data_IF_143412596916
#
_entry.id   IF_143412596916
#
_cell.length_a   1.000
_cell.length_b   1.000
_cell.length_c   1.000
_cell.angle_alpha   90.00
_cell.angle_beta   90.00
_cell.angle_gamma   90.00
#
_symmetry.space_group_name_H-M   'P 1'
#
loop_
_entity.id
_entity.type
_entity.pdbx_description
1 polymer ?
#
# COMPACT_ATOMS: atom_id res chain seq x y z
N UNK A 1 13.54 -0.67 -11.75
CA UNK A 1 12.29 -1.11 -11.35
C UNK A 1 11.21 -0.13 -12.40
N UNK A 2 10.22 -0.57 -13.34
CA UNK A 2 9.51 0.20 -13.68
C UNK A 2 7.96 -0.30 -13.40
N UNK A 3 7.31 0.81 -13.63
CA UNK A 3 5.70 0.28 -13.45
C UNK A 3 5.23 1.47 -14.92
N UNK A 4 4.33 0.76 -15.13
CA UNK A 4 3.64 1.24 -16.30
C UNK A 4 1.98 1.13 -16.16
N UNK A 5 1.76 2.07 -16.66
CA UNK A 5 0.20 2.14 -16.28
C UNK A 5 -0.11 3.15 -17.38
N UNK A 6 -1.38 2.52 -18.27
CA UNK A 6 -2.50 2.44 -19.51
C UNK A 6 -3.61 2.23 -19.22
N UNK A 7 -4.96 3.23 -18.46
CA UNK A 7 -5.68 2.34 -17.84
C UNK A 7 -7.02 3.31 -18.41
N UNK A 8 -7.90 3.14 -18.60
CA UNK A 8 -9.29 3.60 -18.53
C UNK A 8 -10.36 3.14 -17.32
N UNK A 9 -11.09 4.11 -16.72
CA UNK A 9 -12.21 3.38 -15.84
C UNK A 9 -12.82 4.37 -15.83
N UNK A 10 -14.49 4.30 -16.55
CA UNK A 10 -15.64 4.67 -16.10
C UNK A 10 -16.65 4.49 -14.79
N UNK A 11 -16.91 5.46 -14.38
CA UNK A 11 -17.12 5.56 -12.85
C UNK A 11 -18.96 6.08 -13.22
N UNK A 12 -19.58 6.18 -14.01
CA UNK A 12 -20.35 7.21 -14.27
C UNK A 12 -20.22 8.66 -14.51
N UNK A 13 -20.26 9.42 -13.70
CA UNK A 13 -20.55 10.81 -13.61
C UNK A 13 -18.51 11.43 -13.45
N UNK A 14 -17.83 10.26 -13.48
CA UNK A 14 -15.96 10.53 -13.44
C UNK A 14 -15.48 9.50 -14.64
N UNK A 15 -14.47 9.89 -15.25
CA UNK A 15 -13.85 8.42 -16.07
C UNK A 15 -12.41 8.92 -15.56
N UNK A 16 -11.84 8.03 -15.12
CA UNK A 16 -10.37 7.81 -14.52
C UNK A 16 -9.71 7.58 -16.07
N UNK A 17 -8.70 8.55 -16.65
CA UNK A 17 -7.63 8.47 -17.99
C UNK A 17 -6.32 8.16 -17.30
N UNK A 18 -5.77 7.72 -17.25
CA UNK A 18 -4.56 7.85 -16.54
C UNK A 18 -3.14 6.91 -17.42
N UNK A 19 -2.14 8.01 -17.62
CA UNK A 19 -1.08 7.03 -18.22
C UNK A 19 0.28 7.53 -18.01
N UNK A 20 1.34 6.85 -17.18
CA UNK A 20 2.53 6.93 -17.29
C UNK A 20 3.13 5.95 -16.88
N UNK A 21 4.77 5.92 -17.27
CA UNK A 21 5.59 5.31 -17.08
C UNK A 21 6.78 5.67 -16.23
N UNK A 22 7.22 5.02 -15.62
CA UNK A 22 8.28 5.34 -14.74
C UNK A 22 9.30 4.78 -14.48
N UNK A 23 10.54 4.36 -14.47
CA UNK A 23 11.59 3.97 -13.81
C UNK A 23 12.54 4.46 -12.42
N UNK A 24 11.71 5.52 -11.79
CA UNK A 24 12.20 6.11 -10.96
C UNK A 24 11.87 5.51 -9.41
N UNK A 25 12.63 4.95 -8.21
CA UNK A 25 12.47 4.69 -7.52
C UNK A 25 11.02 5.28 -6.46
N UNK A 26 11.09 6.65 -6.52
CA UNK A 26 10.32 7.34 -6.38
C UNK A 26 8.91 7.75 -6.97
N UNK A 27 8.01 7.75 -7.52
CA UNK A 27 6.70 8.90 -7.97
C UNK A 27 5.80 9.44 -6.89
N UNK A 28 5.25 10.43 -7.32
CA UNK A 28 4.24 11.48 -6.40
C UNK A 28 4.02 11.61 -7.57
N UNK A 29 2.09 11.79 -7.41
CA UNK A 29 0.29 11.71 -7.99
C UNK A 29 0.16 12.97 -7.65
N UNK A 30 0.73 13.94 -8.45
CA UNK A 30 -0.28 15.18 -7.65
C UNK A 30 -1.75 15.26 -8.31
N UNK A 31 -2.60 15.89 -8.37
CA UNK A 31 -3.47 16.58 -8.38
C UNK A 31 -4.81 17.04 -7.37
N UNK A 32 -5.68 17.55 -7.87
CA UNK A 32 -7.10 18.20 -6.63
C UNK A 32 -7.55 17.20 -6.07
N UNK A 33 -7.85 17.03 -5.21
CA UNK A 33 -8.93 16.50 -4.43
C UNK A 33 -10.84 15.94 -5.49
N UNK A 34 -10.43 14.43 -5.38
CA UNK A 34 -11.30 13.94 -6.63
C UNK A 34 -10.61 13.78 -7.59
N UNK A 35 -9.50 13.75 -8.22
CA UNK A 35 -9.00 13.41 -9.53
C UNK A 35 -8.63 11.94 -9.91
N UNK A 36 -8.84 11.56 -8.91
CA UNK A 36 -8.91 10.01 -9.58
C UNK A 36 -7.55 9.24 -8.46
N UNK A 37 -6.50 10.27 -7.91
CA UNK A 37 -5.22 9.55 -7.04
C UNK A 37 -5.34 8.13 -7.00
N UNK A 38 -6.24 8.12 -5.84
CA UNK A 38 -6.76 6.80 -5.21
C UNK A 38 -7.00 5.92 -5.80
N UNK A 39 -8.33 6.14 -6.81
CA UNK A 39 -8.28 5.29 -7.91
C UNK A 39 -7.22 4.62 -8.14
N UNK A 40 -5.97 5.37 -9.09
CA UNK A 40 -5.21 4.92 -9.80
C UNK A 40 -4.03 3.44 -9.33
N UNK A 41 -4.45 4.36 -7.65
CA UNK A 41 -3.75 3.48 -7.02
C UNK A 41 -4.24 1.81 -6.71
N UNK A 42 -5.40 2.60 -6.28
CA UNK A 42 -6.15 1.31 -6.03
C UNK A 42 -6.03 0.29 -7.32
N UNK A 43 -6.30 0.92 -8.90
CA UNK A 43 -5.86 -0.20 -9.89
C UNK A 43 -4.64 -0.88 -9.91
N UNK A 44 -3.83 -0.32 -9.96
CA UNK A 44 -2.03 -1.01 -9.93
C UNK A 44 -2.12 -1.74 -8.47
N UNK A 45 -2.90 -1.96 -7.13
CA UNK A 45 -2.86 -2.53 -6.23
C UNK A 45 -4.01 -4.16 -6.92
N UNK A 46 -4.92 -3.52 -7.65
CA UNK A 46 -5.38 -4.86 -7.79
C UNK A 46 -7.09 -4.76 -7.49
N UNK A 47 -7.15 -3.69 -6.45
CA UNK A 47 -8.52 -3.65 -5.91
C UNK A 47 -9.46 -2.98 -6.66
N UNK A 48 -9.09 -2.21 -7.54
CA UNK A 48 -9.82 -1.70 -8.62
C UNK A 48 -9.72 -2.33 -10.20
N UNK A 49 -10.79 -2.82 -10.91
CA UNK A 49 -10.12 -2.76 -11.95
C UNK A 49 -10.99 -2.33 -13.09
N UNK A 50 -9.67 -2.04 -14.01
CA UNK A 50 -9.66 -1.08 -14.96
C UNK A 50 -10.97 -1.44 -15.91
N UNK A 51 -11.58 -0.81 -16.88
CA UNK A 51 -12.37 -1.22 -18.14
C UNK A 51 -11.86 -1.48 -19.01
N UNK A 52 -10.56 -0.93 -19.40
CA UNK A 52 -9.39 -0.72 -20.55
C UNK A 52 -8.13 -0.43 -20.27
N UNK A 53 -6.95 -1.22 -21.24
CA UNK A 53 -5.68 -0.63 -20.81
C UNK A 53 -4.91 -1.57 -20.61
N UNK A 54 -3.95 -1.33 -19.61
CA UNK A 54 -3.00 -2.37 -18.89
C UNK A 54 -1.81 -1.58 -17.95
N UNK A 55 -1.55 -2.66 -17.00
CA UNK A 55 -0.71 -2.32 -16.09
C UNK A 55 0.64 -3.00 -15.95
N UNK A 56 1.68 -2.65 -15.96
CA UNK A 56 2.97 -3.75 -15.34
C UNK A 56 4.13 -3.11 -14.45
N UNK A 57 4.44 -4.02 -13.49
CA UNK A 57 4.83 -4.11 -12.32
C UNK A 57 6.70 -4.80 -12.52
N UNK A 58 7.22 -3.71 -12.74
CA UNK A 58 8.42 -4.44 -13.61
C UNK A 58 8.14 -5.15 -14.71
N UNK A 59 8.72 -6.40 -15.22
CA UNK A 59 8.50 -6.94 -16.34
C UNK A 59 6.86 -7.77 -16.43
N UNK A 60 6.46 -7.79 -15.14
CA UNK A 60 5.37 -8.31 -15.16
C UNK A 60 3.71 -7.61 -15.23
N UNK A 61 2.89 -8.06 -16.30
CA UNK A 61 1.84 -7.63 -16.60
C UNK A 61 0.83 -8.33 -15.59
N UNK A 62 0.95 -7.14 -14.68
CA UNK A 62 -0.61 -7.54 -13.39
C UNK A 62 -2.34 -7.21 -14.15
N UNK A 63 -2.35 -6.44 -15.25
CA UNK A 63 -3.41 -6.50 -15.94
C UNK A 63 -3.31 -6.05 -17.25
N UNK A 64 -4.37 -6.22 -17.75
CA UNK A 64 -4.93 -6.06 -19.48
C UNK A 64 -5.91 -6.29 -19.47
N UNK A 65 -6.16 -6.01 -20.51
CA UNK A 65 -8.19 -5.95 -21.18
C UNK A 65 -7.80 -6.87 -22.43
N UNK A 66 -6.47 -6.87 -23.47
CA UNK A 66 -6.57 -7.14 -24.32
C UNK A 66 -5.87 -8.65 -24.20
N UNK A 67 -5.33 -9.47 -23.23
CA UNK A 67 -4.65 -10.52 -23.24
C UNK A 67 -5.55 -11.30 -21.61
N UNK A 68 -7.03 -10.35 -21.39
CA UNK A 68 -8.04 -11.18 -20.71
C UNK A 68 -6.93 -11.28 -19.26
N UNK A 69 -6.11 -10.32 -18.79
CA UNK A 69 -5.49 -11.07 -17.44
C UNK A 69 -5.58 -9.39 -16.56
N UNK A 70 -5.69 -10.18 -15.07
CA UNK A 70 -6.40 -9.89 -14.02
C UNK A 70 -5.92 -9.84 -12.92
N UNK A 71 -4.65 -9.94 -12.14
CA UNK A 71 -4.41 -10.63 -11.12
C UNK A 71 -4.94 -10.24 -9.85
N UNK A 72 -5.18 -10.91 -8.72
CA UNK A 72 -5.81 -10.75 -7.64
C UNK A 72 -4.88 -10.00 -7.05
N UNK A 73 -5.30 -8.94 -6.14
CA UNK A 73 -4.10 -8.48 -4.83
C UNK A 73 -2.99 -9.30 -4.56
N UNK A 74 -3.24 -10.42 -3.99
CA UNK A 74 -2.63 -11.17 -3.33
C UNK A 74 -1.42 -11.71 -4.27
N UNK A 75 -1.26 -11.18 -5.75
CA UNK A 75 -0.22 -11.91 -6.53
C UNK A 75 0.71 -10.78 -7.14
N UNK A 76 -0.10 -9.36 -7.05
CA UNK A 76 0.39 -8.45 -7.19
C UNK A 76 1.97 -7.93 -6.88
N UNK A 77 2.67 -8.77 -5.40
CA UNK A 77 3.16 -8.25 -4.76
C UNK A 77 3.34 -6.79 -4.49
N UNK A 78 2.08 -6.11 -4.64
CA UNK A 78 2.37 -4.57 -4.10
C UNK A 78 1.56 -4.13 -2.58
N UNK A 79 2.20 -4.19 -1.75
CA UNK A 79 2.24 -2.95 -0.40
C UNK A 79 0.87 -1.93 -0.82
N UNK A 80 -0.12 -1.75 0.09
CA UNK A 80 -0.90 -0.70 -0.18
C UNK A 80 -1.37 -0.09 1.62
N UNK A 81 -0.86 1.23 1.69
CA UNK A 81 -1.38 1.96 2.37
C UNK A 81 -2.49 2.96 2.23
N UNK A 82 -3.35 2.19 2.91
CA UNK A 82 -4.87 3.01 3.16
C UNK A 82 -4.63 4.37 3.67
N UNK A 83 -5.62 5.23 3.94
CA UNK A 83 -5.74 6.41 4.13
C UNK A 83 -6.21 5.87 5.71
N UNK A 84 -6.94 4.89 6.16
CA UNK A 84 -7.32 4.42 7.43
C UNK A 84 -6.20 3.72 8.18
N UNK A 85 -5.46 3.60 7.08
CA UNK A 85 -4.75 2.78 7.89
C UNK A 85 -4.77 0.97 7.85
N UNK A 86 -6.06 0.83 7.71
CA UNK A 86 -7.07 -0.57 7.94
C UNK A 86 -6.40 -2.10 8.58
N UNK A 87 -5.47 -1.21 9.73
CA UNK A 87 -5.44 -2.51 10.85
C UNK A 87 -6.62 -3.10 11.41
N UNK A 88 -6.01 -4.52 11.45
CA UNK A 88 -7.74 -5.25 12.10
C UNK A 88 -7.78 -4.83 13.37
N UNK A 89 -8.94 -4.33 13.78
CA UNK A 89 -9.07 -3.85 14.94
C UNK A 89 -8.91 -4.93 16.28
N UNK A 90 -9.36 -6.40 16.07
CA UNK A 90 -9.47 -7.28 16.97
C UNK A 90 -8.31 -8.04 16.64
N UNK A 91 -6.87 -7.56 16.19
CA UNK A 91 -5.76 -8.41 16.43
C UNK A 91 -5.24 -7.52 16.81
N UNK A 92 -3.71 -8.13 17.23
CA UNK A 92 -2.50 -7.30 18.00
C UNK A 92 -1.92 -6.70 16.56
N UNK A 93 -0.76 -6.19 17.02
CA UNK A 93 0.20 -5.56 16.14
C UNK A 93 0.89 -7.03 15.44
N UNK A 94 1.46 -7.61 16.83
CA UNK A 94 1.96 -9.19 16.01
C UNK A 94 1.21 -9.85 15.13
N UNK A 95 0.15 -10.17 15.22
CA UNK A 95 -1.08 -10.56 14.81
C UNK A 95 -1.42 -9.92 13.19
N UNK A 96 -1.68 -8.36 13.21
CA UNK A 96 -1.77 -7.68 12.05
C UNK A 96 -0.52 -7.73 11.31
N UNK A 97 0.60 -8.26 11.86
CA UNK A 97 1.80 -8.40 10.80
C UNK A 97 1.87 -9.77 9.99
N UNK A 98 1.72 -10.93 11.33
CA UNK A 98 1.45 -12.14 10.84
C UNK A 98 0.80 -12.76 9.84
N UNK A 99 -0.35 -11.88 9.19
CA UNK A 99 -1.62 -12.42 8.66
C UNK A 99 -0.77 -11.99 7.05
N UNK A 100 0.42 -11.16 7.20
CA UNK A 100 1.00 -10.50 5.90
C UNK A 100 1.99 -12.26 5.24
N UNK A 101 2.27 -12.97 6.30
CA UNK A 101 3.48 -14.08 6.27
C UNK A 101 3.22 -15.42 6.24
N UNK A 102 4.03 -16.03 5.35
CA UNK A 102 3.88 -17.46 5.34
C UNK A 102 4.73 -18.34 6.01
N UNK A 103 5.16 -19.25 6.20
CA UNK A 103 6.15 -20.07 6.96
C UNK A 103 5.81 -20.75 8.54
N UNK A 104 6.58 -20.81 9.06
CA UNK A 104 6.53 -21.77 10.36
C UNK A 104 6.15 -20.32 11.51
N UNK A 105 6.01 -20.63 12.81
CA UNK A 105 6.08 -19.31 14.09
C UNK A 105 7.06 -18.77 14.11
N UNK A 106 8.31 -19.67 14.08
CA UNK A 106 9.84 -19.22 14.08
C UNK A 106 10.49 -18.07 13.53
N UNK A 107 9.99 -18.71 12.01
CA UNK A 107 10.32 -17.48 10.95
C UNK A 107 9.93 -16.76 10.93
N UNK A 108 8.37 -16.35 11.21
CA UNK A 108 7.12 -15.42 11.18
C UNK A 108 8.15 -13.98 12.89
N UNK A 109 8.09 -14.74 13.45
CA UNK A 109 8.80 -14.12 15.11
C UNK A 109 10.06 -13.56 14.40
N UNK A 110 11.00 -13.87 13.68
CA UNK A 110 12.12 -13.68 13.37
C UNK A 110 11.55 -12.24 12.64
N UNK A 111 10.88 -12.29 11.71
CA UNK A 111 10.85 -11.40 10.51
C UNK A 111 10.15 -10.19 11.34
N UNK A 112 8.90 -10.57 12.20
CA UNK A 112 7.95 -9.48 12.86
C UNK A 112 8.61 -8.58 14.27
N UNK A 113 9.93 -9.57 14.77
CA UNK A 113 10.65 -9.03 15.68
C UNK A 113 11.90 -7.49 15.11
N UNK A 114 12.24 -8.25 13.93
CA UNK A 114 13.05 -7.17 13.08
C UNK A 114 12.49 -6.01 13.08
N UNK A 115 11.32 -5.83 12.11
CA UNK A 115 10.77 -4.97 11.56
C UNK A 115 9.68 -4.17 12.52
N UNK A 116 9.55 -4.96 13.82
CA UNK A 116 9.25 -3.95 15.15
C UNK A 116 10.08 -2.56 15.48
N UNK A 117 11.31 -3.46 16.11
CA UNK A 117 12.31 -2.39 16.20
C UNK A 117 12.84 -1.32 15.24
N UNK A 118 12.82 -1.73 13.89
CA UNK A 118 13.03 -0.77 12.85
C UNK A 118 11.74 0.23 12.35
N UNK A 119 10.53 -0.30 12.85
CA UNK A 119 9.74 1.06 12.87
C UNK A 119 9.31 1.38 14.94
N UNK A 120 10.57 1.28 15.84
CA UNK A 120 10.05 1.88 16.69
C UNK A 120 8.86 1.26 17.37
N UNK A 121 8.15 0.02 17.29
CA UNK A 121 7.20 -0.26 17.68
C UNK A 121 7.65 -1.48 19.27
N UNK A 122 8.50 -1.92 18.93
CA UNK A 122 9.21 -2.91 20.41
C UNK A 122 8.56 -2.26 21.40
N UNK A 123 8.11 -3.68 22.30
CA UNK A 123 7.33 -3.70 23.26
C UNK A 123 5.60 -3.35 22.89
N UNK A 124 5.40 -3.39 21.80
CA UNK A 124 3.84 -3.13 21.08
C UNK A 124 2.71 -4.32 20.59
N UNK A 125 3.64 -5.84 20.81
CA UNK A 125 3.44 -6.90 19.78
C UNK A 125 1.71 -7.28 20.15
N UNK A 126 1.47 -6.96 21.60
CA UNK A 126 0.42 -7.92 22.10
C UNK A 126 -0.52 -6.47 21.71
N UNK A 127 -0.47 -5.41 21.88
CA UNK A 127 -1.60 -4.33 21.78
C UNK A 127 -2.47 -4.12 21.04
N UNK A 128 -3.60 -3.60 20.49
CA UNK A 128 -4.55 -3.64 20.17
C UNK A 128 -4.40 -2.25 19.03
N UNK A 129 -4.81 -2.00 18.06
CA UNK A 129 -4.66 -0.81 17.26
C UNK A 129 -5.18 0.43 18.25
N UNK A 130 -6.39 0.30 18.92
CA UNK A 130 -6.93 1.67 19.54
C UNK A 130 -6.29 1.11 20.58
N UNK A 131 -5.23 1.10 21.17
CA UNK A 131 -4.42 1.11 22.21
C UNK A 131 -3.20 2.22 21.54
N UNK A 132 -3.06 2.17 20.33
CA UNK A 132 -2.09 2.95 20.45
C UNK A 132 -1.93 4.23 19.22
N UNK A 133 -1.38 5.16 19.44
CA UNK A 133 -1.17 6.92 19.04
C UNK A 133 -1.15 6.69 17.35
N UNK A 134 -2.10 7.80 16.86
CA UNK A 134 -2.48 7.30 15.13
C UNK A 134 -0.59 7.37 14.41
N UNK A 135 0.53 8.03 14.84
CA UNK A 135 1.94 7.43 14.50
C UNK A 135 1.97 6.06 14.90
N UNK A 136 2.09 5.92 15.86
CA UNK A 136 1.92 4.04 16.17
C UNK A 136 1.16 3.48 15.32
N UNK A 137 -0.59 3.85 15.06
CA UNK A 137 -0.92 2.85 14.29
C UNK A 137 -0.43 2.75 12.78
N UNK A 138 -0.34 3.97 12.23
CA UNK A 138 0.58 4.80 10.83
C UNK A 138 2.19 3.69 10.69
N UNK A 139 2.81 3.32 12.05
CA UNK A 139 4.38 2.87 11.45
C UNK A 139 4.03 0.75 11.61
N UNK A 140 2.95 0.96 12.31
CA UNK A 140 2.03 -0.63 12.27
C UNK A 140 1.68 -0.97 11.09
N UNK A 141 0.63 0.13 10.48
CA UNK A 141 0.60 -0.68 8.95
C UNK A 141 1.54 -0.70 8.22
N UNK A 142 2.27 0.24 8.31
CA UNK A 142 4.15 0.30 7.28
C UNK A 142 4.38 -1.09 7.38
N UNK A 143 4.93 -1.55 8.82
CA UNK A 143 5.25 -2.48 9.32
C UNK A 143 4.61 -4.15 8.62
N UNK A 144 3.17 -4.06 8.81
CA UNK A 144 2.19 -5.06 8.13
C UNK A 144 2.78 -5.20 6.51
N UNK A 145 2.66 -4.02 6.03
CA UNK A 145 3.48 -3.60 4.64
C UNK A 145 4.91 -4.29 4.58
N UNK A 146 5.47 -3.92 5.13
CA UNK A 146 7.04 -4.02 4.97
C UNK A 146 7.44 -5.17 5.09
N UNK A 147 7.26 -5.83 6.10
CA UNK A 147 7.37 -7.60 6.55
C UNK A 147 6.72 -8.54 5.26
N UNK A 148 5.77 -8.10 4.56
CA UNK A 148 5.34 -8.87 3.22
C UNK A 148 6.55 -8.87 1.67
N UNK A 149 7.30 -8.06 2.01
CA UNK A 149 8.60 -7.63 1.16
C UNK A 149 8.05 -7.36 -0.27
N UNK A 150 7.25 -6.33 -0.58
CA UNK A 150 6.75 -6.13 -1.81
C UNK A 150 7.75 -5.27 -2.86
N UNK A 151 7.20 -5.53 -4.03
CA UNK A 151 7.95 -4.88 -4.65
C UNK A 151 7.79 -3.73 -5.31
N UNK A 152 6.96 -3.20 -4.82
CA UNK A 152 6.33 -1.78 -4.90
C UNK A 152 5.00 -1.78 -3.88
N UNK A 153 5.55 -0.01 -2.89
CA UNK A 153 4.65 0.22 -2.02
C UNK A 153 3.76 1.08 -2.70
N UNK A 154 2.35 1.22 -2.29
CA UNK A 154 1.41 2.38 -2.91
C UNK A 154 0.81 3.18 -1.84
N UNK A 155 1.16 4.30 -1.40
CA UNK A 155 1.24 5.09 -0.58
C UNK A 155 -0.25 5.92 -0.83
N UNK A 156 -1.64 6.05 -0.06
CA UNK A 156 -2.74 6.95 -0.42
C UNK A 156 -2.81 7.53 1.00
N UNK A 157 -2.11 9.43 0.40
CA UNK A 157 -2.57 10.11 1.09
C UNK A 157 -1.72 10.33 2.62
N UNK A 158 -0.39 9.32 2.67
CA UNK A 158 0.49 9.37 4.04
C UNK A 158 0.65 9.46 5.15
N UNK A 159 -0.08 11.21 4.90
CA UNK A 159 0.48 12.46 5.58
C UNK A 159 -0.83 13.20 5.99
N UNK A 160 -2.24 12.74 5.47
CA UNK A 160 -3.78 13.46 6.10
C UNK A 160 -3.54 13.18 7.72
N UNK A 161 -3.37 12.31 8.04
CA UNK A 161 -3.27 11.94 10.04
C UNK A 161 -2.22 13.13 10.27
N UNK A 162 -1.40 12.96 10.11
CA UNK A 162 -0.02 13.94 10.32
C UNK A 162 -0.83 15.65 10.94
N UNK A 163 -0.52 15.39 12.44
CA UNK A 163 -0.28 17.36 12.43
C UNK A 163 0.47 18.13 11.88
N UNK A 164 -0.17 19.33 11.71
CA UNK A 164 0.36 20.11 10.86
C UNK A 164 2.04 20.49 11.21
N UNK A 165 2.48 20.59 12.33
CA UNK A 165 3.59 20.51 12.80
C UNK A 165 4.86 19.62 12.40
N UNK A 166 4.31 18.13 12.45
CA UNK A 166 4.95 17.21 12.02
C UNK A 166 4.94 16.89 9.82
N UNK A 167 4.08 17.57 9.08
CA UNK A 167 4.02 17.57 7.90
C UNK A 167 5.42 18.18 6.98
N UNK A 168 5.30 19.79 7.89
CA UNK A 168 6.67 20.21 7.81
C UNK A 168 8.23 19.68 7.64
N UNK A 169 8.25 19.06 8.52
CA UNK A 169 9.35 18.09 8.78
C UNK A 169 10.13 17.42 8.32
N UNK A 170 8.55 16.49 7.48
CA UNK A 170 9.10 15.73 6.90
C UNK A 170 8.58 16.16 5.41
N UNK A 171 8.74 17.02 4.50
CA UNK A 171 9.51 17.57 3.85
C UNK A 171 10.37 18.35 3.44
N UNK A 172 11.51 18.10 4.50
CA UNK A 172 12.75 18.40 4.43
C UNK A 172 13.72 17.54 4.42
#
# INVERSE_FOLDING_TARGET
>A
MACSVSIKKNMGSFSLDMHFQTEAKRLGILGESGAGKSMCLKAIAGILKPDEGEIYIGENCVFSKEKKRNLPPQKRKVGYLFQSYALFPHMSVWENLSVALKGSKEEKEEKISSILEKMELKGMEKRLPGRLSGGQQQRAALARILVGEPEIILLDEPFSALDFSLRDRMQE
#
